data_IF_038271516439
#
_entry.id   IF_038271516439
#
_cell.length_a   1.000
_cell.length_b   1.000
_cell.length_c   1.000
_cell.angle_alpha   90.00
_cell.angle_beta   90.00
_cell.angle_gamma   90.00
#
_symmetry.space_group_name_H-M   'P 1'
#
loop_
_entity.id
_entity.type
_entity.pdbx_description
1 polymer ?
#
# COMPACT_ATOMS: atom_id res chain seq x y z
N UNK A 1 13.82 -4.70 -2.45
CA UNK A 1 12.04 -4.00 -2.11
C UNK A 1 11.96 -2.60 -2.72
N UNK A 2 10.98 -2.75 -3.50
CA UNK A 2 10.56 -1.24 -4.38
C UNK A 2 10.57 -0.13 -3.03
N UNK A 3 10.63 0.88 -3.09
CA UNK A 3 10.93 2.07 -2.52
C UNK A 3 9.28 2.33 -2.11
N UNK A 4 8.51 2.25 -3.08
CA UNK A 4 7.15 1.96 -2.83
C UNK A 4 6.23 1.30 -3.02
N UNK A 5 5.27 0.99 -2.35
CA UNK A 5 3.72 0.09 -2.61
C UNK A 5 2.67 0.60 -3.73
N UNK A 6 2.23 0.45 -3.96
CA UNK A 6 0.75 1.17 -5.31
C UNK A 6 -0.05 0.00 -5.14
N UNK A 7 -1.23 0.14 -4.20
CA UNK A 7 -2.36 -0.73 -4.61
C UNK A 7 -3.67 0.09 -5.14
N UNK A 8 -3.70 -0.27 -6.61
CA UNK A 8 -4.70 -0.05 -7.24
C UNK A 8 -6.03 -0.78 -7.38
N UNK A 9 -7.15 -0.39 -7.07
CA UNK A 9 -8.13 -0.68 -6.99
C UNK A 9 -9.68 -0.16 -7.99
N UNK A 10 -10.76 -0.46 -8.58
CA UNK A 10 -11.98 -0.17 -8.69
C UNK A 10 -11.06 0.27 -9.94
N UNK A 11 -10.51 -0.76 -10.87
CA UNK A 11 -9.92 -0.21 -11.98
C UNK A 11 -10.71 0.24 -13.35
N UNK A 12 -11.72 -0.94 -13.60
CA UNK A 12 -12.99 -0.40 -14.28
C UNK A 12 -14.03 0.16 -14.48
N UNK A 13 -14.20 1.17 -12.92
CA UNK A 13 -15.24 1.57 -12.84
C UNK A 13 -14.08 3.06 -12.42
N UNK A 14 -14.17 3.37 -10.94
CA UNK A 14 -13.71 4.79 -10.31
C UNK A 14 -12.12 4.04 -9.78
N UNK A 15 -10.62 4.39 -10.65
CA UNK A 15 -9.93 3.78 -10.08
C UNK A 15 -9.19 4.22 -9.16
N UNK A 16 -8.67 3.94 -8.37
CA UNK A 16 -8.00 4.79 -6.86
C UNK A 16 -6.94 4.38 -6.57
N UNK A 17 -6.20 4.93 -6.24
CA UNK A 17 -4.39 4.40 -5.84
C UNK A 17 -4.35 4.76 -4.44
N UNK A 18 -3.35 4.00 -3.60
CA UNK A 18 -2.96 3.90 -2.39
C UNK A 18 -1.44 3.64 -2.26
N UNK A 19 -0.84 4.51 -2.21
CA UNK A 19 0.83 4.70 -2.36
C UNK A 19 1.19 4.90 -0.81
N UNK A 20 1.85 3.57 -0.30
CA UNK A 20 2.67 2.82 1.13
C UNK A 20 4.10 2.68 0.92
N UNK A 21 4.39 3.18 2.03
CA UNK A 21 6.43 2.38 1.91
C UNK A 21 6.20 1.33 2.50
N UNK A 22 7.30 0.18 2.27
CA UNK A 22 7.34 -1.06 2.67
C UNK A 22 7.62 -1.57 4.11
N UNK A 23 7.99 -0.56 4.96
CA UNK A 23 7.70 -0.77 6.16
C UNK A 23 5.94 -0.26 6.86
N UNK A 24 5.08 0.74 5.99
CA UNK A 24 3.97 0.75 6.39
C UNK A 24 2.62 -0.73 5.86
N UNK A 25 3.60 -1.81 4.89
CA UNK A 25 2.92 -2.50 4.66
C UNK A 25 3.38 -3.48 5.41
N UNK A 26 4.23 -3.86 6.02
CA UNK A 26 4.65 -4.84 7.26
C UNK A 26 4.34 -4.33 8.32
N UNK A 27 4.26 -3.55 8.77
CA UNK A 27 3.19 -3.14 10.11
C UNK A 27 2.18 -3.13 10.17
N UNK A 28 1.31 -2.79 8.91
CA UNK A 28 -0.33 -2.90 8.85
C UNK A 28 -0.50 -4.48 8.10
N UNK A 29 -0.13 -5.55 7.83
CA UNK A 29 0.09 -6.88 7.07
C UNK A 29 -0.41 -7.40 8.49
N UNK A 30 -1.55 -8.02 8.26
CA UNK A 30 -2.26 -9.02 9.45
C UNK A 30 -0.81 -10.36 9.36
N UNK A 31 -0.68 -10.86 10.21
CA UNK A 31 -0.02 -12.26 10.62
C UNK A 31 -1.05 -12.96 10.68
N UNK A 32 -0.98 -14.05 10.31
CA UNK A 32 -2.37 -15.30 10.47
C UNK A 32 -1.40 -16.51 10.71
N UNK A 33 -1.64 -17.55 11.64
CA UNK A 33 -1.06 -18.90 11.70
C UNK A 33 -2.14 -19.71 12.08
N UNK A 34 -2.08 -20.96 11.38
CA UNK A 34 -3.22 -21.90 10.84
C UNK A 34 -2.40 -23.45 10.67
N UNK A 35 -2.16 -24.24 11.81
CA UNK A 35 -1.61 -25.65 11.40
C UNK A 35 0.36 -25.40 11.26
N UNK A 36 0.50 -24.80 12.21
CA UNK A 36 1.93 -24.08 11.98
C UNK A 36 2.37 -23.44 10.99
N UNK A 37 1.69 -23.26 10.08
CA UNK A 37 1.55 -21.75 8.61
C UNK A 37 1.59 -20.74 8.88
N UNK A 38 2.64 -19.84 8.70
CA UNK A 38 2.36 -18.37 8.58
C UNK A 38 2.11 -17.94 6.93
N UNK A 39 0.74 -17.14 7.48
CA UNK A 39 0.47 -16.65 6.29
C UNK A 39 0.79 -14.61 6.17
N UNK A 40 0.68 -13.85 5.53
CA UNK A 40 0.68 -12.40 5.72
C UNK A 40 0.00 -11.72 4.75
N UNK A 41 -0.96 -10.77 5.31
CA UNK A 41 -1.97 -10.10 4.20
C UNK A 41 -2.26 -8.90 4.50
N UNK A 42 -3.00 -8.14 3.76
CA UNK A 42 -3.24 -6.78 3.96
C UNK A 42 -4.66 -6.47 3.55
N UNK A 43 -5.43 -5.97 4.63
CA UNK A 43 -7.00 -5.91 4.08
C UNK A 43 -7.36 -4.43 3.10
N UNK A 44 -8.39 -4.22 3.36
CA UNK A 44 -8.69 -3.45 2.25
C UNK A 44 -8.84 -2.07 2.98
N UNK A 45 -9.30 -2.26 4.37
CA UNK A 45 -9.51 -1.61 5.62
C UNK A 45 -8.16 -1.12 5.96
N UNK A 46 -6.76 -1.95 5.96
CA UNK A 46 -5.79 -1.24 6.55
C UNK A 46 -5.32 -0.41 5.41
N UNK A 47 -5.29 -0.31 4.62
CA UNK A 47 -4.94 0.50 3.47
C UNK A 47 -5.91 1.84 2.80
N UNK A 48 -7.38 1.43 2.88
CA UNK A 48 -8.01 2.38 2.50
C UNK A 48 -8.23 3.50 3.52
N UNK A 49 -7.43 4.26 3.48
CA UNK A 49 -7.68 5.33 4.43
C UNK A 49 -7.33 6.76 3.39
N UNK A 50 -7.54 7.84 4.32
CA UNK A 50 -7.15 9.06 3.20
C UNK A 50 -6.06 9.39 3.37
N UNK A 51 -4.94 9.19 3.75
CA UNK A 51 -3.67 9.61 4.26
C UNK A 51 -2.63 8.48 2.84
N UNK A 52 -2.82 7.17 2.76
CA UNK A 52 -3.10 6.62 1.53
C UNK A 52 -3.38 6.87 0.59
N UNK A 53 -4.86 7.51 0.01
CA UNK A 53 -5.18 7.54 -0.71
C UNK A 53 -4.80 8.58 -1.73
N UNK A 54 -4.61 8.70 -3.02
CA UNK A 54 -4.17 9.68 -4.14
C UNK A 54 -2.73 10.17 -3.43
N UNK A 55 -1.96 9.67 -2.77
CA UNK A 55 -0.95 10.23 -1.71
C UNK A 55 0.62 10.64 -2.63
N UNK A 56 0.28 11.02 -4.00
CA UNK A 56 1.83 10.64 -5.23
C UNK A 56 2.54 11.64 -4.52
N UNK A 57 2.27 12.72 -3.97
CA UNK A 57 3.04 13.69 -2.99
C UNK A 57 4.25 12.87 -2.18
N UNK A 58 4.35 11.35 -1.99
CA UNK A 58 5.05 10.87 -1.53
C UNK A 58 6.13 10.26 -1.96
N UNK A 59 6.03 10.18 -3.20
CA UNK A 59 7.08 9.76 -4.26
C UNK A 59 7.52 11.04 -4.79
N UNK A 60 7.49 12.09 -4.56
CA UNK A 60 7.90 12.87 -4.79
C UNK A 60 7.73 13.68 -6.74
N UNK A 61 8.35 14.45 -7.69
CA UNK A 61 7.87 14.98 -8.31
C UNK A 61 9.22 15.02 -9.16
N UNK A 62 9.41 14.35 -10.63
CA UNK A 62 10.21 13.43 -11.62
C UNK A 62 10.96 14.76 -12.13
N UNK A 63 10.54 15.94 -11.91
CA UNK A 63 11.18 17.33 -12.85
C UNK A 63 12.61 17.96 -11.41
N UNK A 64 11.88 17.60 -10.07
CA UNK A 64 13.09 18.14 -8.70
C UNK A 64 13.98 17.18 -9.21
N UNK A 65 15.05 17.74 -9.32
CA UNK A 65 16.70 17.58 -9.26
C UNK A 65 16.87 17.12 -7.65
N UNK A 66 17.58 15.58 -7.85
CA UNK A 66 17.59 15.05 -6.53
C UNK A 66 18.98 16.27 -5.84
#
# INVERSE_FOLDING_TARGET
MGDFWLIVNNVAKEPNVFVLLPEEIKSLAHRGEKEGRVSYWLQPTSYDQPQFKEAWHRIGLGHESA
#
